data_IF_449785167091
#
_entry.id   IF_449785167091
#
_cell.length_a   1.000
_cell.length_b   1.000
_cell.length_c   1.000
_cell.angle_alpha   90.00
_cell.angle_beta   90.00
_cell.angle_gamma   90.00
#
_symmetry.space_group_name_H-M   'P 1'
#
loop_
_entity.id
_entity.type
_entity.pdbx_description
1 polymer ?
#
# COMPACT_ATOMS: atom_id res chain seq x y z
N UNK A 1 30.54 65.69 59.86
CA UNK A 1 30.19 65.61 58.07
C UNK A 1 30.19 64.20 57.75
N UNK A 2 29.26 64.02 57.03
CA UNK A 2 28.85 62.69 56.40
C UNK A 2 29.35 62.67 54.96
N UNK A 3 29.86 62.11 54.66
CA UNK A 3 29.87 61.48 53.05
C UNK A 3 29.06 60.56 52.19
N UNK A 4 27.93 60.86 52.01
CA UNK A 4 26.85 60.16 50.96
C UNK A 4 27.61 59.65 49.80
N UNK A 5 27.58 58.37 49.76
CA UNK A 5 27.94 57.69 48.39
C UNK A 5 26.96 57.56 47.68
N UNK A 6 27.31 58.13 46.58
CA UNK A 6 25.76 57.56 45.19
C UNK A 6 26.07 56.17 44.89
N UNK A 7 24.86 54.70 44.83
CA UNK A 7 25.20 54.08 44.29
C UNK A 7 24.71 54.52 42.73
N UNK A 8 25.32 54.09 41.82
CA UNK A 8 24.71 53.79 40.52
C UNK A 8 24.45 52.87 40.01
N UNK A 9 22.52 52.41 39.95
CA UNK A 9 22.58 51.07 39.39
C UNK A 9 21.79 51.19 37.63
N UNK A 10 23.07 50.03 37.20
CA UNK A 10 23.06 50.27 35.77
C UNK A 10 21.93 49.06 35.56
N UNK A 11 20.93 49.86 34.70
CA UNK A 11 19.88 48.64 34.27
C UNK A 11 19.80 48.31 32.63
N UNK A 12 20.11 46.68 33.07
CA UNK A 12 20.38 46.61 31.49
C UNK A 12 18.72 45.52 31.06
N UNK A 13 18.75 46.48 29.74
CA UNK A 13 17.52 46.41 28.73
C UNK A 13 17.85 45.23 28.51
N UNK A 14 17.19 44.07 28.49
CA UNK A 14 17.16 42.61 27.75
C UNK A 14 16.06 43.09 26.59
N UNK A 15 16.30 43.24 25.11
CA UNK A 15 15.53 43.00 24.07
C UNK A 15 15.22 42.17 23.87
N UNK A 16 14.45 41.15 23.66
CA UNK A 16 13.99 40.05 23.35
C UNK A 16 13.73 39.88 22.16
N UNK A 17 15.12 39.57 21.08
CA UNK A 17 14.66 38.93 19.59
C UNK A 17 13.22 38.21 19.49
N UNK A 18 11.92 38.32 19.07
CA UNK A 18 11.35 37.60 18.52
C UNK A 18 11.35 37.21 16.96
N UNK A 19 11.92 36.07 17.01
CA UNK A 19 11.67 34.95 16.10
C UNK A 19 10.57 34.70 15.07
N UNK A 20 10.64 35.66 13.84
CA UNK A 20 9.05 34.75 12.54
C UNK A 20 8.71 33.47 13.35
N UNK A 21 7.97 33.41 13.55
CA UNK A 21 7.23 31.50 13.07
C UNK A 21 7.06 31.53 11.81
N UNK A 22 7.94 31.32 11.45
CA UNK A 22 7.82 30.53 9.78
C UNK A 22 6.43 29.59 9.71
N UNK A 23 5.44 30.26 8.83
CA UNK A 23 4.36 29.30 8.46
C UNK A 23 4.93 28.21 7.60
N UNK A 24 4.94 26.77 8.32
CA UNK A 24 4.87 26.03 7.49
C UNK A 24 3.79 26.23 6.37
N UNK A 25 4.62 25.99 5.03
CA UNK A 25 4.02 25.64 3.62
C UNK A 25 3.42 24.45 3.95
N UNK A 26 2.09 24.61 3.15
CA UNK A 26 1.29 23.21 3.20
C UNK A 26 2.17 22.51 1.67
N UNK A 27 2.40 21.05 2.04
CA UNK A 27 3.06 20.58 0.57
C UNK A 27 2.25 20.76 -0.59
N UNK A 28 3.06 21.15 -1.58
CA UNK A 28 2.38 21.75 -2.87
C UNK A 28 2.80 19.57 -3.21
N UNK A 29 1.54 19.06 -3.38
CA UNK A 29 2.06 17.65 -4.11
C UNK A 29 2.22 17.87 -5.48
N UNK A 30 3.10 17.77 -6.23
CA UNK A 30 3.75 17.67 -7.24
C UNK A 30 2.89 15.67 -7.00
N UNK A 31 1.74 16.06 -8.13
CA UNK A 31 1.29 14.62 -8.55
C UNK A 31 1.87 13.79 -9.47
N UNK A 32 2.79 12.80 -8.55
CA UNK A 32 3.71 11.60 -9.35
C UNK A 32 2.57 11.01 -10.34
N UNK A 33 3.01 11.04 -11.24
CA UNK A 33 2.45 9.66 -12.36
C UNK A 33 2.36 8.97 -11.74
N UNK A 34 0.66 7.98 -11.34
CA UNK A 34 0.00 7.16 -10.94
C UNK A 34 0.84 5.66 -11.98
N UNK A 35 1.69 4.59 -10.91
CA UNK A 35 1.95 3.93 -11.40
C UNK A 35 1.08 2.80 -11.19
N UNK A 36 0.55 1.74 -12.21
CA UNK A 36 -0.69 0.86 -11.89
C UNK A 36 -0.38 -0.36 -11.48
N UNK A 37 1.27 -0.80 -11.71
CA UNK A 37 1.97 -1.99 -11.43
C UNK A 37 2.57 -1.69 -10.26
N UNK A 38 2.54 -0.66 -9.30
CA UNK A 38 3.56 -0.72 -8.44
C UNK A 38 2.86 -1.08 -7.39
N UNK A 39 3.37 -1.86 -6.14
CA UNK A 39 3.44 -2.19 -5.21
C UNK A 39 4.21 -2.06 -4.16
N UNK A 40 4.23 -1.59 -3.23
CA UNK A 40 5.05 -1.13 -1.83
C UNK A 40 4.82 -2.12 -0.96
N UNK A 41 6.01 -3.23 -0.88
CA UNK A 41 5.80 -4.13 0.07
C UNK A 41 6.49 -4.14 1.31
N UNK A 42 6.19 -3.91 2.38
CA UNK A 42 6.31 -4.02 3.89
C UNK A 42 6.45 -2.03 3.99
N UNK A 43 5.73 -1.82 3.12
CA UNK A 43 5.81 -0.18 3.20
C UNK A 43 5.73 0.54 4.79
N UNK A 44 5.04 0.12 5.87
CA UNK A 44 5.06 0.21 7.25
C UNK A 44 6.67 0.81 7.81
N UNK A 45 7.27 -0.34 7.17
CA UNK A 45 9.22 0.10 7.42
C UNK A 45 9.60 1.46 6.94
N UNK A 46 9.22 1.88 5.92
CA UNK A 46 9.73 3.43 5.33
C UNK A 46 9.69 4.65 6.26
N UNK A 47 9.83 5.60 5.88
CA UNK A 47 10.54 6.63 7.40
C UNK A 47 8.56 7.22 7.03
N UNK A 48 8.18 7.34 6.37
CA UNK A 48 6.46 7.68 6.02
C UNK A 48 5.34 6.97 5.10
N UNK A 49 5.32 5.60 5.88
CA UNK A 49 4.45 4.90 5.21
C UNK A 49 2.73 5.68 4.55
N UNK A 50 2.80 5.29 3.81
CA UNK A 50 1.95 5.03 2.41
C UNK A 50 2.19 6.29 1.85
N UNK A 51 2.69 7.76 2.50
CA UNK A 51 3.02 8.70 1.65
C UNK A 51 4.67 8.67 0.99
N UNK A 52 5.33 8.06 1.26
CA UNK A 52 6.15 7.68 0.72
C UNK A 52 6.10 6.66 -0.95
N UNK A 53 5.29 6.26 -0.81
CA UNK A 53 4.95 5.43 -1.92
C UNK A 53 3.97 6.05 -2.84
N UNK A 54 2.96 6.72 -2.52
CA UNK A 54 2.26 8.13 -3.24
C UNK A 54 2.91 9.04 -3.58
N UNK A 55 3.93 9.45 -3.30
CA UNK A 55 4.82 9.99 -3.86
C UNK A 55 5.53 9.88 -4.85
N UNK A 56 6.15 8.79 -4.67
CA UNK A 56 6.74 7.30 -5.99
C UNK A 56 5.60 7.57 -7.04
N UNK A 57 4.07 7.88 -6.55
CA UNK A 57 3.41 7.32 -7.62
C UNK A 57 2.50 5.64 -7.39
N UNK A 58 3.31 5.08 -6.78
CA UNK A 58 2.55 3.67 -6.19
C UNK A 58 1.01 3.92 -5.91
N UNK A 59 0.61 2.64 -6.61
CA UNK A 59 -0.88 2.17 -6.12
C UNK A 59 -1.60 1.75 -5.35
N UNK A 60 -0.76 0.76 -4.97
CA UNK A 60 -0.83 -0.47 -4.05
C UNK A 60 0.18 0.32 -3.08
N UNK A 61 -0.26 -0.62 -1.70
CA UNK A 61 0.57 -0.78 -0.77
C UNK A 61 0.64 -2.42 0.60
N UNK A 62 0.76 -2.63 1.12
CA UNK A 62 1.13 -3.69 2.18
C UNK A 62 1.03 -3.02 3.72
N UNK A 63 0.10 -3.41 4.22
CA UNK A 63 0.54 -3.56 5.82
C UNK A 63 0.19 -4.76 6.12
N UNK A 64 1.52 -5.39 7.39
CA UNK A 64 1.34 -6.37 8.33
C UNK A 64 0.79 -5.86 9.73
N UNK A 65 -0.39 -6.56 9.81
CA UNK A 65 -1.58 -5.90 10.66
C UNK A 65 -1.51 -7.10 11.97
N UNK A 66 -1.37 -6.56 12.98
CA UNK A 66 -1.34 -7.50 14.24
C UNK A 66 -2.57 -6.98 15.43
N UNK A 67 -3.25 -7.72 15.91
CA UNK A 67 -4.46 -7.33 17.05
C UNK A 67 -3.73 -7.48 18.04
N UNK A 68 -3.40 -6.63 18.90
CA UNK A 68 -2.86 -6.49 20.56
C UNK A 68 -3.67 -5.30 21.05
N UNK A 69 -4.33 -6.03 22.15
CA UNK A 69 -4.99 -5.90 22.85
C UNK A 69 -6.19 -4.82 22.20
N UNK A 70 -6.81 -5.26 21.92
CA UNK A 70 -7.94 -4.46 20.78
C UNK A 70 -7.24 -3.25 19.89
N UNK A 71 -6.02 -3.23 19.69
CA UNK A 71 -5.56 -2.45 18.81
C UNK A 71 -5.16 -2.82 17.77
N UNK A 72 -5.21 -2.32 16.61
CA UNK A 72 -5.08 -2.78 15.06
C UNK A 72 -3.31 -2.17 14.65
N UNK A 73 -2.21 -2.92 15.44
CA UNK A 73 -0.58 -2.69 14.98
C UNK A 73 -0.24 -3.12 13.94
N UNK A 74 0.36 -2.21 13.39
CA UNK A 74 1.42 -2.28 12.21
C UNK A 74 3.13 -2.74 12.71
N UNK A 75 3.44 -4.02 12.07
CA UNK A 75 4.84 -4.43 12.22
C UNK A 75 4.81 -5.56 11.45
N UNK A 76 6.14 -5.85 11.04
CA UNK A 76 6.34 -7.22 10.29
C UNK A 76 6.04 -8.83 11.55
N UNK A 77 7.12 -8.46 12.71
CA UNK A 77 6.95 -8.91 13.81
C UNK A 77 6.41 -8.33 14.91
N UNK A 78 5.67 -9.46 15.67
CA UNK A 78 4.93 -9.07 16.70
C UNK A 78 5.53 -8.22 18.27
N UNK A 79 7.01 -8.56 17.96
CA UNK A 79 7.46 -8.06 18.98
C UNK A 79 7.89 -6.26 18.55
N UNK A 80 7.87 -6.19 17.30
CA UNK A 80 7.83 -4.73 16.92
C UNK A 80 6.59 -3.95 16.98
N UNK A 81 5.42 -4.60 17.03
CA UNK A 81 4.13 -3.97 17.11
C UNK A 81 4.26 -2.83 18.29
N UNK A 82 4.44 -1.58 18.38
CA UNK A 82 5.11 -0.68 18.79
C UNK A 82 3.37 -0.26 18.98
N UNK A 83 2.93 0.50 20.53
CA UNK A 83 1.18 1.38 20.76
C UNK A 83 1.60 2.12 19.83
N UNK A 84 0.31 3.10 19.11
CA UNK A 84 0.22 4.48 18.32
C UNK A 84 0.43 4.02 17.01
N UNK A 85 1.68 3.12 16.48
CA UNK A 85 1.68 2.44 15.19
C UNK A 85 0.36 1.75 14.34
N UNK A 86 -0.58 2.33 14.57
CA UNK A 86 -1.82 1.69 13.85
C UNK A 86 -2.24 1.60 12.69
N UNK A 87 -2.81 0.91 12.08
CA UNK A 87 -3.83 0.59 11.01
C UNK A 87 -4.16 1.58 10.00
N UNK A 88 -5.12 2.71 11.50
CA UNK A 88 -5.79 3.65 11.29
C UNK A 88 -4.41 4.94 10.76
N UNK A 89 -3.57 5.21 11.73
CA UNK A 89 -2.60 6.31 11.93
C UNK A 89 -2.00 6.32 10.80
N UNK A 90 -1.14 5.09 10.12
CA UNK A 90 -0.52 4.98 9.07
C UNK A 90 -0.85 4.74 7.82
N UNK A 91 -2.03 4.78 7.54
CA UNK A 91 -3.05 4.07 6.12
C UNK A 91 -4.86 4.74 6.23
N UNK A 92 -5.34 4.51 7.18
CA UNK A 92 -6.82 5.07 6.84
C UNK A 92 -7.53 6.15 6.74
N UNK A 93 -6.29 7.33 8.00
CA UNK A 93 -6.44 8.46 8.20
C UNK A 93 -5.50 9.17 6.99
N UNK A 94 -4.43 9.25 6.73
CA UNK A 94 -4.07 9.34 5.37
C UNK A 94 -4.70 9.13 4.08
N UNK A 95 -5.27 8.11 3.90
CA UNK A 95 -5.90 7.58 2.66
C UNK A 95 -7.33 8.39 2.50
N UNK A 96 -8.26 8.63 4.09
CA UNK A 96 -9.17 9.12 3.36
C UNK A 96 -8.53 11.19 3.46
N UNK A 97 -7.45 10.93 3.97
CA UNK A 97 -7.05 12.91 3.92
C UNK A 97 -6.91 13.01 2.22
N UNK A 98 -5.91 12.20 1.60
CA UNK A 98 -5.44 12.17 0.32
C UNK A 98 -6.93 12.07 -0.85
N UNK A 99 -7.83 11.40 -0.28
CA UNK A 99 -9.68 11.27 -0.81
C UNK A 99 -9.90 12.43 -0.72
N UNK A 100 -10.08 12.86 0.22
CA UNK A 100 -10.91 14.14 0.11
C UNK A 100 -10.33 15.70 -0.59
N UNK A 101 -8.71 15.30 -0.53
CA UNK A 101 -7.93 16.65 -1.08
C UNK A 101 -8.61 16.50 -2.81
N UNK A 102 -8.37 15.10 -3.23
CA UNK A 102 -7.92 14.98 -4.18
C UNK A 102 -9.83 14.45 -5.09
N UNK A 103 -10.87 14.82 -4.41
CA UNK A 103 -12.33 14.79 -4.82
C UNK A 103 -12.90 13.55 -5.38
N UNK A 104 -12.17 12.26 -4.56
CA UNK A 104 -12.82 10.77 -4.31
C UNK A 104 -11.38 10.31 -5.16
N UNK A 105 -10.24 10.80 -5.51
CA UNK A 105 -8.92 9.79 -5.61
C UNK A 105 -7.56 10.17 -4.75
N UNK A 106 -7.49 8.64 -4.77
CA UNK A 106 -5.93 8.80 -3.47
C UNK A 106 -4.77 9.70 -5.06
N UNK A 107 -4.79 9.80 -5.94
CA UNK A 107 -3.72 9.98 -6.87
C UNK A 107 -4.58 11.09 -8.04
N UNK A 108 -4.34 12.29 -7.91
CA UNK A 108 -5.15 13.91 -8.98
C UNK A 108 -5.12 13.05 -9.78
N UNK A 109 -6.52 13.14 -10.91
CA UNK A 109 -6.94 13.11 -11.97
C UNK A 109 -6.44 11.59 -12.59
N UNK A 110 -6.32 10.88 -11.50
CA UNK A 110 -6.43 9.35 -11.72
C UNK A 110 -7.94 8.44 -11.33
N UNK A 111 -8.29 7.85 -12.73
CA UNK A 111 -9.53 6.96 -12.55
C UNK A 111 -9.12 5.35 -12.07
N UNK A 112 -8.10 5.28 -11.75
CA UNK A 112 -7.87 4.06 -10.96
C UNK A 112 -8.14 4.02 -9.31
N UNK A 113 -7.94 2.52 -8.66
CA UNK A 113 -8.34 2.42 -7.45
C UNK A 113 -7.17 2.26 -6.83
N UNK A 114 -6.74 2.79 -5.57
CA UNK A 114 -5.18 2.83 -4.55
C UNK A 114 -5.92 1.22 -3.35
N UNK A 115 -4.96 0.21 -4.30
CA UNK A 115 -5.05 -1.17 -3.04
C UNK A 115 -4.39 -0.97 -1.83
N UNK A 116 -5.30 -1.07 -1.12
CA UNK A 116 -4.46 -1.39 0.58
C UNK A 116 -4.39 -2.74 0.94
N UNK A 117 -3.36 -3.20 0.72
CA UNK A 117 -3.37 -4.58 0.97
C UNK A 117 -3.21 -4.98 2.93
N UNK A 118 -3.90 -5.71 3.57
CA UNK A 118 -3.73 -5.76 4.71
C UNK A 118 -3.51 -7.22 5.19
N UNK A 119 -1.97 -7.67 5.55
CA UNK A 119 -1.80 -8.68 5.37
C UNK A 119 -2.07 -9.07 7.54
N UNK A 120 -2.71 -10.12 7.44
CA UNK A 120 -3.23 -10.45 9.25
C UNK A 120 -2.35 -11.34 9.58
N UNK A 121 -1.59 -11.07 10.34
CA UNK A 121 -0.63 -12.06 11.14
C UNK A 121 -0.78 -12.54 12.04
N UNK A 122 -1.78 -12.19 13.20
CA UNK A 122 -2.53 -12.88 14.34
C UNK A 122 -3.51 -13.44 14.02
N UNK A 123 -4.34 -14.07 14.90
CA UNK A 123 -5.17 -14.95 14.57
C UNK A 123 -6.51 -14.03 13.71
N UNK A 124 -6.87 -15.01 12.67
CA UNK A 124 -7.60 -14.00 11.36
C UNK A 124 -9.21 -13.76 11.48
N UNK A 125 -9.58 -14.62 12.46
CA UNK A 125 -11.46 -14.21 12.91
C UNK A 125 -11.57 -12.86 13.63
N UNK A 126 -10.64 -12.61 14.58
CA UNK A 126 -10.74 -11.70 15.50
C UNK A 126 -10.12 -10.36 14.95
N UNK A 127 -9.27 -10.58 14.23
CA UNK A 127 -8.54 -9.56 13.72
C UNK A 127 -9.11 -8.80 12.65
N UNK A 128 -9.85 -9.80 11.71
CA UNK A 128 -10.61 -9.37 10.50
C UNK A 128 -12.22 -8.99 11.09
N UNK A 129 -12.16 -9.15 12.36
CA UNK A 129 -13.60 -9.04 13.31
C UNK A 129 -13.54 -6.80 13.34
N UNK A 130 -12.19 -6.65 14.07
CA UNK A 130 -11.48 -5.28 14.60
C UNK A 130 -11.14 -4.98 13.17
N UNK A 131 -10.62 -5.32 11.81
CA UNK A 131 -10.50 -4.27 10.78
C UNK A 131 -11.64 -3.94 10.21
N UNK A 132 -12.56 -4.90 10.36
CA UNK A 132 -14.00 -4.57 9.27
C UNK A 132 -14.62 -3.64 9.94
N UNK A 133 -14.58 -3.16 11.64
CA UNK A 133 -14.80 -2.41 13.03
C UNK A 133 -14.47 -1.44 12.58
N UNK A 134 -12.64 -1.32 11.95
CA UNK A 134 -12.66 -0.01 11.99
C UNK A 134 -12.40 0.48 10.46
N UNK A 135 -12.55 -0.39 9.34
CA UNK A 135 -13.08 0.25 7.96
C UNK A 135 -14.35 0.82 7.78
N UNK A 136 -15.37 0.62 8.69
CA UNK A 136 -16.66 1.21 8.85
C UNK A 136 -16.87 2.38 8.76
N UNK A 137 -15.79 3.26 9.81
CA UNK A 137 -15.68 4.59 9.96
C UNK A 137 -15.06 4.83 8.21
N UNK A 138 -14.74 4.55 7.64
CA UNK A 138 -14.27 5.09 6.46
C UNK A 138 -14.21 4.55 5.04
N UNK A 139 -15.79 4.15 5.28
CA UNK A 139 -16.53 3.60 4.28
C UNK A 139 -16.85 4.33 2.82
N UNK A 140 -17.25 5.49 3.09
CA UNK A 140 -17.12 6.41 2.16
C UNK A 140 -15.96 6.48 1.20
N UNK A 141 -14.67 6.27 1.03
CA UNK A 141 -13.51 6.29 0.74
C UNK A 141 -13.31 4.56 0.26
N UNK A 142 -14.25 4.10 0.64
CA UNK A 142 -13.56 2.20 0.27
C UNK A 142 -14.69 1.68 -0.61
N UNK A 143 -14.05 0.65 -1.13
CA UNK A 143 -14.97 -0.08 -2.38
C UNK A 143 -15.70 -0.97 -1.50
N UNK A 144 -16.98 -0.93 -1.44
CA UNK A 144 -18.11 -1.79 -0.77
C UNK A 144 -18.77 -2.72 -1.66
N UNK A 145 -18.79 -4.27 -0.86
CA UNK A 145 -19.67 -5.36 -2.12
C UNK A 145 -21.21 -5.48 -0.90
N UNK A 146 -22.04 -5.63 -1.72
CA UNK A 146 -23.33 -5.60 -0.82
C UNK A 146 -23.99 -6.78 -1.86
N UNK A 147 -24.59 -7.94 -1.17
CA UNK A 147 -25.20 -9.10 -2.09
C UNK A 147 -24.74 -9.13 -3.30
N UNK A 148 -23.17 -9.50 -3.36
CA UNK A 148 -22.24 -9.90 -4.79
C UNK A 148 -22.44 -8.48 -5.94
N UNK A 149 -23.02 -7.41 -5.29
CA UNK A 149 -22.71 -6.05 -6.16
C UNK A 149 -21.71 -4.99 -5.79
N UNK A 150 -20.79 -4.63 -6.26
CA UNK A 150 -19.79 -3.92 -5.92
C UNK A 150 -20.22 -2.00 -6.27
N UNK A 151 -19.36 -1.62 -5.47
CA UNK A 151 -19.87 -0.25 -5.32
C UNK A 151 -18.19 0.19 -5.20
N UNK A 152 -17.65 0.38 -6.06
CA UNK A 152 -16.20 1.37 -6.32
C UNK A 152 -16.11 2.61 -5.37
N UNK A 153 -15.15 2.21 -4.88
CA UNK A 153 -14.55 3.68 -4.23
C UNK A 153 -12.77 4.18 -4.55
N UNK A 154 -12.18 5.03 -4.27
CA UNK A 154 -10.97 5.47 -3.90
C UNK A 154 -10.00 4.94 -3.59
N UNK A 155 -9.99 3.39 -2.70
CA UNK A 155 -9.26 2.75 -2.34
C UNK A 155 -9.99 1.64 -1.94
N UNK A 156 -9.75 0.07 -2.47
CA UNK A 156 -9.84 -1.37 -2.23
C UNK A 156 -8.99 -1.61 -1.26
N UNK A 157 -9.48 -2.75 -0.19
CA UNK A 157 -9.06 -2.90 0.57
C UNK A 157 -9.30 -4.52 0.55
N UNK A 158 -8.35 -5.66 0.34
CA UNK A 158 -8.02 -6.79 -0.23
C UNK A 158 -6.82 -7.62 1.40
N UNK A 159 -7.54 -8.34 2.07
CA UNK A 159 -6.95 -8.82 3.00
C UNK A 159 -5.89 -9.95 2.55
N UNK A 160 -4.81 -10.52 3.47
CA UNK A 160 -3.50 -11.30 2.74
C UNK A 160 -3.64 -11.81 4.30
N UNK A 161 -2.65 -12.96 4.35
CA UNK A 161 -2.19 -13.37 5.67
C UNK A 161 -2.95 -14.08 5.71
N UNK A 162 -3.41 -14.29 7.20
CA UNK A 162 -4.43 -15.18 8.30
C UNK A 162 -5.69 -15.09 7.40
N UNK A 163 -6.16 -14.94 6.52
CA UNK A 163 -7.65 -15.05 6.10
C UNK A 163 -8.89 -15.46 6.16
N UNK A 164 -9.44 -14.71 6.94
CA UNK A 164 -10.43 -15.85 7.58
C UNK A 164 -11.86 -15.56 6.21
N UNK A 165 -12.09 -16.78 4.92
CA UNK A 165 -12.51 -16.80 4.23
C UNK A 165 -14.14 -17.35 4.68
N UNK A 166 -14.37 -17.68 6.17
CA UNK A 166 -16.13 -18.42 6.20
C UNK A 166 -16.55 -17.08 6.60
N UNK A 167 -15.86 -16.09 7.42
CA UNK A 167 -16.48 -14.90 8.30
C UNK A 167 -16.24 -13.33 7.36
N UNK A 168 -15.66 -13.50 5.93
CA UNK A 168 -15.87 -12.65 4.76
C UNK A 168 -17.02 -13.05 4.24
N UNK A 169 -17.25 -14.45 3.73
CA UNK A 169 -18.22 -14.97 2.49
C UNK A 169 -19.93 -14.73 4.00
N UNK A 170 -20.08 -15.03 5.11
CA UNK A 170 -21.19 -14.12 5.86
C UNK A 170 -21.53 -12.94 5.78
N UNK A 171 -20.72 -12.17 5.57
CA UNK A 171 -21.04 -10.63 5.52
C UNK A 171 -22.29 -9.98 4.62
N UNK A 172 -22.80 -9.56 4.62
CA UNK A 172 -23.94 -9.27 3.52
C UNK A 172 -23.34 -8.09 3.05
N UNK A 173 -22.47 -6.74 3.80
CA UNK A 173 -22.07 -5.67 3.20
C UNK A 173 -20.47 -6.08 3.98
N UNK A 174 -19.30 -5.65 2.46
CA UNK A 174 -18.01 -6.29 3.14
C UNK A 174 -17.29 -5.04 2.32
N UNK A 175 -16.71 -4.43 3.28
CA UNK A 175 -15.53 -3.61 2.81
C UNK A 175 -13.77 -4.08 2.37
N UNK A 176 -13.77 -5.22 2.06
CA UNK A 176 -12.48 -5.71 1.74
C UNK A 176 -12.75 -7.31 0.90
N UNK A 177 -12.15 -6.89 -0.37
CA UNK A 177 -11.57 -8.26 -0.96
C UNK A 177 -10.72 -8.90 -0.02
N UNK A 178 -10.80 -10.79 -0.74
CA UNK A 178 -9.95 -11.72 -0.56
C UNK A 178 -9.27 -11.08 -1.42
N UNK A 179 -7.20 -11.72 -0.89
CA UNK A 179 -6.64 -12.07 -1.81
C UNK A 179 -6.21 -13.67 -1.96
N UNK A 180 -6.51 -14.15 -3.11
CA UNK A 180 -6.18 -15.63 -3.11
C UNK A 180 -5.23 -16.18 -3.04
N UNK A 181 -4.82 -17.62 -3.92
CA UNK A 181 -3.98 -18.13 -3.56
C UNK A 181 -3.73 -18.80 -5.26
N UNK A 182 -2.53 -19.51 -6.05
CA UNK A 182 -2.73 -20.07 -7.17
C UNK A 182 -3.49 -21.10 -7.19
N UNK A 183 -3.57 -21.76 -5.97
CA UNK A 183 -4.50 -23.04 -5.57
C UNK A 183 -5.22 -22.73 -6.05
N UNK A 184 -6.46 -21.25 -5.44
CA UNK A 184 -7.84 -21.12 -5.91
C UNK A 184 -7.86 -20.74 -7.42
N UNK A 185 -7.18 -20.94 -8.29
CA UNK A 185 -7.21 -21.07 -9.70
C UNK A 185 -8.12 -21.88 -10.20
N UNK A 186 -9.23 -21.66 -11.11
CA UNK A 186 -10.34 -22.72 -11.48
C UNK A 186 -11.34 -23.08 -10.27
N UNK A 187 -11.05 -22.58 -8.85
CA UNK A 187 -12.38 -22.69 -8.14
C UNK A 187 -13.93 -22.21 -8.02
N UNK A 188 -13.83 -21.22 -9.44
CA UNK A 188 -15.24 -20.49 -9.92
C UNK A 188 -15.51 -19.24 -8.12
N UNK A 189 -14.15 -18.96 -7.73
CA UNK A 189 -14.89 -17.89 -6.73
C UNK A 189 -14.94 -16.66 -7.60
N UNK A 190 -16.05 -15.43 -7.23
CA UNK A 190 -16.19 -14.83 -8.09
C UNK A 190 -15.31 -13.74 -7.73
N UNK A 191 -14.73 -12.46 -8.44
CA UNK A 191 -13.76 -11.48 -8.40
C UNK A 191 -14.17 -10.61 -7.32
N UNK A 192 -15.58 -10.31 -7.58
CA UNK A 192 -16.23 -9.65 -6.37
C UNK A 192 -15.84 -9.76 -4.89
N UNK A 193 -15.40 -11.28 -4.89
CA UNK A 193 -15.06 -11.57 -3.46
C UNK A 193 -13.40 -11.91 -3.39
N UNK A 194 -13.06 -12.32 -5.03
CA UNK A 194 -11.51 -12.57 -4.86
C UNK A 194 -10.81 -11.54 -5.82
N UNK A 195 -10.77 -10.22 -5.34
CA UNK A 195 -9.82 -9.53 -6.85
C UNK A 195 -8.91 -9.60 -6.77
N UNK A 196 -7.65 -9.92 -6.14
CA UNK A 196 -6.24 -10.35 -6.20
C UNK A 196 -6.19 -11.74 -5.74
N UNK A 197 -5.09 -12.47 -6.62
CA UNK A 197 -4.42 -13.64 -6.29
C UNK A 197 -3.00 -13.28 -6.30
N UNK A 198 -2.50 -13.59 -5.16
CA UNK A 198 -1.23 -13.35 -4.45
C UNK A 198 -0.67 -14.93 -4.37
N UNK A 199 0.56 -15.24 -4.66
CA UNK A 199 1.40 -16.09 -4.15
C UNK A 199 3.09 -15.97 -4.24
N UNK A 200 3.39 -17.11 -3.41
CA UNK A 200 4.89 -17.18 -2.90
C UNK A 200 5.88 -17.52 -4.98
N UNK A 201 6.60 -16.69 -5.45
CA UNK A 201 7.45 -16.53 -6.76
C UNK A 201 8.29 -18.19 -6.63
N UNK A 202 8.92 -18.13 -4.96
CA UNK A 202 10.08 -19.76 -4.97
C UNK A 202 8.78 -20.46 -5.07
N UNK A 203 7.98 -20.48 -4.83
CA UNK A 203 7.20 -22.04 -4.74
C UNK A 203 6.63 -22.48 -6.25
N UNK A 204 6.78 -21.74 -7.26
CA UNK A 204 6.25 -22.00 -8.45
C UNK A 204 7.33 -21.61 -9.44
N UNK A 205 8.74 -21.28 -9.44
CA UNK A 205 9.72 -21.30 -9.73
C UNK A 205 11.13 -20.95 -9.37
N UNK A 206 11.74 -21.83 -9.98
CA UNK A 206 13.31 -22.11 -9.55
C UNK A 206 14.24 -21.00 -10.37
N UNK A 207 13.63 -19.92 -11.29
CA UNK A 207 14.34 -18.76 -12.04
C UNK A 207 14.31 -17.74 -10.96
N UNK A 208 15.34 -16.98 -10.76
CA UNK A 208 15.32 -15.75 -10.05
C UNK A 208 15.91 -14.81 -10.46
N UNK A 209 15.80 -14.22 -12.09
CA UNK A 209 16.52 -13.30 -12.63
C UNK A 209 17.53 -13.71 -13.40
N UNK A 210 18.47 -14.60 -13.19
CA UNK A 210 19.45 -15.13 -13.50
C UNK A 210 19.57 -15.52 -15.60
N UNK A 211 20.03 -15.05 -16.07
CA UNK A 211 20.16 -15.43 -17.35
C UNK A 211 18.72 -15.49 -18.16
N UNK A 212 18.32 -16.40 -19.32
CA UNK A 212 17.07 -16.07 -19.72
C UNK A 212 16.25 -17.53 -19.03
N UNK A 213 15.15 -17.04 -18.34
CA UNK A 213 14.40 -17.35 -18.33
C UNK A 213 13.93 -18.49 -18.82
N UNK A 214 13.77 -19.60 -18.83
CA UNK A 214 13.68 -21.18 -19.03
C UNK A 214 11.94 -20.78 -19.71
N UNK A 215 12.22 -21.30 -20.90
CA UNK A 215 10.83 -21.43 -21.93
C UNK A 215 9.20 -22.08 -20.84
N UNK A 216 9.63 -23.20 -20.41
CA UNK A 216 8.66 -23.72 -19.64
C UNK A 216 8.05 -23.23 -18.22
N UNK A 217 9.07 -21.77 -18.26
CA UNK A 217 8.56 -21.23 -16.37
C UNK A 217 7.94 -20.22 -17.43
N UNK A 218 8.26 -19.70 -17.83
CA UNK A 218 7.94 -17.88 -18.93
C UNK A 218 6.78 -18.51 -19.30
N UNK A 219 6.29 -19.44 -20.20
CA UNK A 219 4.65 -20.21 -20.64
C UNK A 219 4.09 -20.30 -19.58
N UNK A 220 4.71 -20.82 -18.05
CA UNK A 220 3.91 -21.19 -16.82
C UNK A 220 3.55 -19.88 -16.61
N UNK A 221 4.25 -19.15 -16.46
CA UNK A 221 3.89 -17.56 -16.04
C UNK A 221 2.81 -17.00 -16.63
N UNK A 222 2.60 -17.03 -18.00
CA UNK A 222 1.96 -16.08 -18.80
C UNK A 222 0.33 -16.77 -18.66
N UNK A 223 0.54 -18.67 -18.70
CA UNK A 223 -0.65 -19.24 -18.27
C UNK A 223 -1.32 -18.65 -17.04
N UNK A 224 -0.21 -18.86 -15.65
CA UNK A 224 -1.34 -18.08 -14.74
C UNK A 224 -1.66 -16.92 -14.77
N UNK A 225 -1.35 -15.94 -15.38
CA UNK A 225 -1.55 -14.82 -15.07
C UNK A 225 -3.19 -14.71 -16.66
N UNK A 226 -3.39 -15.23 -17.31
CA UNK A 226 -4.13 -15.59 -18.29
C UNK A 226 -5.72 -16.14 -17.74
N UNK A 227 -5.05 -17.53 -17.19
CA UNK A 227 -6.11 -17.76 -16.05
C UNK A 227 -6.95 -16.58 -15.12
N UNK A 228 -5.96 -16.08 -14.51
CA UNK A 228 -6.63 -15.26 -13.13
C UNK A 228 -7.28 -14.06 -13.97
N UNK A 229 -6.87 -13.68 -14.86
CA UNK A 229 -7.23 -12.83 -15.99
C UNK A 229 -9.02 -12.80 -16.75
N UNK A 230 -8.71 -14.09 -17.20
CA UNK A 230 -10.03 -15.12 -17.58
C UNK A 230 -11.19 -15.04 -16.73
N UNK A 231 -10.56 -15.14 -15.02
CA UNK A 231 -10.97 -15.08 -14.02
C UNK A 231 -11.69 -13.47 -13.15
N UNK A 232 -11.37 -12.48 -14.29
CA UNK A 232 -11.30 -11.24 -13.21
C UNK A 232 -10.77 -10.82 -11.84
N UNK A 233 -9.59 -11.49 -11.72
CA UNK A 233 -8.59 -11.56 -10.66
C UNK A 233 -7.64 -10.92 -11.33
N UNK A 234 -6.57 -9.83 -10.55
CA UNK A 234 -5.64 -9.22 -10.26
C UNK A 234 -4.55 -10.06 -9.93
N UNK A 235 -3.29 -10.26 -10.34
CA UNK A 235 -1.89 -11.12 -10.03
C UNK A 235 -0.82 -10.32 -9.59
N UNK A 236 -0.19 -10.94 -8.66
CA UNK A 236 0.60 -10.36 -7.90
C UNK A 236 1.84 -11.69 -7.52
N UNK A 237 2.92 -11.60 -7.41
CA UNK A 237 4.28 -12.34 -6.70
C UNK A 237 4.90 -11.58 -5.62
N UNK A 238 4.79 -12.26 -4.73
CA UNK A 238 5.89 -12.15 -3.50
C UNK A 238 7.25 -12.96 -3.59
N UNK A 239 8.51 -12.60 -2.80
CA UNK A 239 9.73 -12.99 -2.66
C UNK A 239 10.14 -13.92 -3.75
N UNK A 240 9.57 -12.75 -4.56
CA UNK A 240 10.82 -12.27 -5.92
C UNK A 240 12.15 -11.50 -5.63
N UNK A 241 13.20 -12.03 -6.35
CA UNK A 241 14.17 -11.09 -6.11
C UNK A 241 13.69 -9.55 -6.16
N UNK A 242 14.83 -8.76 -5.12
CA UNK A 242 14.39 -7.68 -4.30
C UNK A 242 15.41 -6.52 -4.58
N UNK A 243 16.88 -7.19 -3.98
CA UNK A 243 18.04 -6.34 -4.02
C UNK A 243 17.91 -5.85 -5.34
N UNK A 244 18.80 -4.17 -5.68
CA UNK A 244 18.73 -3.90 -6.84
C UNK A 244 20.22 -4.37 -7.49
N UNK A 245 19.59 -5.13 -8.68
CA UNK A 245 20.91 -5.21 -9.35
C UNK A 245 19.65 -6.26 -11.10
N UNK A 246 20.78 -6.85 -11.73
CA UNK A 246 20.18 -7.30 -12.86
C UNK A 246 18.86 -8.13 -12.60
N UNK A 247 18.97 -9.41 -11.72
CA UNK A 247 18.52 -10.38 -11.53
C UNK A 247 16.70 -9.81 -11.14
N UNK A 248 16.91 -8.42 -10.81
CA UNK A 248 15.81 -7.84 -10.01
C UNK A 248 15.06 -7.28 -11.00
N UNK A 249 15.63 -6.60 -12.35
CA UNK A 249 15.33 -6.17 -13.04
C UNK A 249 14.83 -7.07 -14.35
N UNK A 250 15.28 -8.32 -14.12
CA UNK A 250 14.78 -9.19 -15.50
C UNK A 250 13.91 -9.86 -14.73
N UNK A 251 13.53 -9.92 -13.44
CA UNK A 251 12.31 -10.78 -12.78
C UNK A 251 11.10 -9.71 -13.03
N UNK A 252 11.40 -8.27 -12.70
CA UNK A 252 10.56 -7.40 -13.30
C UNK A 252 9.82 -7.33 -14.69
N UNK A 253 10.98 -7.23 -15.75
CA UNK A 253 10.77 -7.58 -16.87
C UNK A 253 10.15 -8.53 -17.50
N UNK A 254 9.81 -9.82 -16.98
CA UNK A 254 9.22 -10.79 -17.69
C UNK A 254 7.82 -10.84 -16.46
N UNK A 255 7.85 -10.15 -15.45
CA UNK A 255 6.16 -9.83 -14.76
C UNK A 255 5.44 -8.73 -15.86
N UNK A 256 6.13 -7.82 -16.00
CA UNK A 256 5.25 -6.62 -17.05
C UNK A 256 4.94 -7.46 -18.24
N UNK A 257 5.85 -7.87 -18.85
CA UNK A 257 5.78 -9.11 -20.49
C UNK A 257 4.49 -9.57 -20.19
N UNK A 258 4.31 -10.27 -19.04
CA UNK A 258 3.70 -11.64 -18.65
C UNK A 258 1.80 -10.94 -18.49
N UNK A 259 2.04 -9.60 -18.15
CA UNK A 259 0.59 -8.74 -17.32
C UNK A 259 0.25 -9.29 -15.86
N UNK A 260 1.36 -8.82 -15.57
CA UNK A 260 1.30 -8.95 -13.75
C UNK A 260 0.87 -7.38 -13.13
N UNK A 261 -0.31 -7.67 -12.14
CA UNK A 261 -1.30 -6.44 -11.96
C UNK A 261 -0.30 -5.74 -11.27
N UNK A 262 0.64 -6.04 -10.12
CA UNK A 262 1.45 -5.57 -9.53
C UNK A 262 3.00 -5.95 -9.40
N UNK A 263 4.30 -5.65 -9.27
CA UNK A 263 5.17 -6.27 -8.90
C UNK A 263 5.63 -5.39 -7.77
N UNK A 264 5.88 -6.28 -6.48
CA UNK A 264 6.50 -6.51 -5.16
C UNK A 264 7.72 -5.71 -4.97
N UNK A 265 8.38 -4.60 -4.69
CA UNK A 265 9.52 -4.07 -4.03
C UNK A 265 8.92 -3.45 -2.84
N UNK A 266 10.40 -3.54 -2.07
CA UNK A 266 10.88 -2.27 -0.62
C UNK A 266 11.63 -1.45 -1.46
N UNK A 267 12.10 -1.27 -2.72
CA UNK A 267 12.91 -0.37 -3.67
C UNK A 267 11.66 0.64 -3.98
N UNK A 268 11.12 1.44 -3.26
CA UNK A 268 10.35 2.57 -3.70
C UNK A 268 10.63 3.48 -5.22
N UNK A 269 12.07 4.15 -4.91
CA UNK A 269 13.03 5.05 -6.01
C UNK A 269 12.90 3.86 -7.66
N UNK A 270 13.83 2.79 -6.99
CA UNK A 270 13.98 1.90 -8.22
C UNK A 270 12.73 1.19 -8.68
N UNK A 271 11.57 1.02 -8.47
CA UNK A 271 10.63 0.36 -9.24
C UNK A 271 10.07 1.56 -10.01
N UNK A 272 9.62 2.67 -9.51
CA UNK A 272 9.22 3.57 -10.33
C UNK A 272 10.00 3.81 -11.32
N UNK A 273 11.28 4.06 -10.96
CA UNK A 273 12.35 4.54 -12.35
C UNK A 273 12.28 3.64 -13.62
N UNK A 274 11.98 2.06 -13.05
CA UNK A 274 11.91 0.69 -13.61
C UNK A 274 10.48 0.96 -14.52
N UNK A 275 9.62 1.54 -13.93
CA UNK A 275 7.94 1.30 -14.42
C UNK A 275 7.78 2.13 -15.66
N UNK A 276 8.62 3.36 -15.12
CA UNK A 276 8.70 4.56 -16.31
C UNK A 276 9.24 4.28 -17.49
N UNK A 277 9.90 3.87 -17.42
CA UNK A 277 11.01 3.24 -18.55
C UNK A 277 10.72 1.91 -19.65
N UNK A 278 9.98 1.12 -18.83
CA UNK A 278 10.01 -0.17 -18.97
C UNK A 278 8.06 -0.55 -19.36
N UNK A 279 7.51 0.92 -18.59
CA UNK A 279 6.33 -0.25 -18.64
C UNK A 279 5.72 0.55 -19.67
N UNK A 280 4.97 0.48 -20.57
CA UNK A 280 4.14 1.09 -21.96
C UNK A 280 2.93 1.19 -21.79
N UNK A 281 2.66 0.47 -20.87
CA UNK A 281 1.12 0.21 -20.90
C UNK A 281 0.48 1.87 -19.28
N UNK A 282 1.84 1.96 -18.69
CA UNK A 282 1.54 3.28 -17.73
C UNK A 282 1.14 4.38 -18.22
N UNK A 283 -0.34 4.66 -18.18
CA UNK A 283 -1.21 5.79 -18.70
C UNK A 283 -0.40 6.65 -17.94
N UNK A 284 -0.13 8.15 -18.79
CA UNK A 284 -0.12 9.19 -18.03
C UNK A 284 -1.88 9.71 -17.65
N UNK A 285 -1.13 10.65 -16.48
CA UNK A 285 -2.60 11.39 -15.82
C UNK A 285 -3.39 12.16 -16.84
N UNK A 286 -4.39 12.10 -16.84
CA UNK A 286 -5.63 12.92 -17.93
C UNK A 286 -5.16 14.06 -17.84
N UNK A 287 -4.42 15.00 -18.45
CA UNK A 287 -3.96 16.41 -18.10
C UNK A 287 -4.98 17.62 -18.72
N UNK A 288 -6.07 17.64 -17.88
CA UNK A 288 -7.22 18.72 -18.50
C UNK A 288 -6.51 20.02 -19.66
#
# INVERSE_FOLDING_TARGET
MRRVHVLLVTLALCLGLASPVSATATPSWSGAQPLERAHAHNDYEHERPLLDAVEHGFTSVEADVWLIDGELRVAHDRGDARQGRTLERLYLDPLASLTRANKGSVHPHWDGRFQLLIDIKSDGSATYAAIDKALRGYRSMLTQWTQGHERPGAVEVVISGNRPKADMLEQRVRLAGYDGRLSDLGAGIPATFMPLVSDNWTRHFTWRGADAMPESQRAKLRRIVDEAHAAGYRVRFWATPDLEGAARTAVWRELVAAGADHLNTDDLPGLRDFLLENDPDESPPKLD
#
